data_IF_438369443736
#
_entry.id   IF_438369443736
#
_cell.length_a   1.000
_cell.length_b   1.000
_cell.length_c   1.000
_cell.angle_alpha   90.00
_cell.angle_beta   90.00
_cell.angle_gamma   90.00
#
_symmetry.space_group_name_H-M   'P 1'
#
loop_
_entity.id
_entity.type
_entity.pdbx_description
1 polymer ?
#
# COMPACT_ATOMS: atom_id res chain seq x y z
N UNK A 1 5.35 -1.90 -87.33
CA UNK A 1 4.64 -1.89 -86.22
C UNK A 1 4.97 -1.69 -84.73
N UNK A 2 5.81 -1.14 -83.58
CA UNK A 2 6.60 -1.69 -82.49
C UNK A 2 5.73 -0.99 -81.10
N UNK A 3 5.58 -2.39 -80.72
CA UNK A 3 5.00 -2.43 -79.58
C UNK A 3 5.20 -2.12 -78.43
N UNK A 4 5.13 -0.71 -77.45
CA UNK A 4 5.80 -0.35 -76.52
C UNK A 4 5.39 -0.89 -74.98
N UNK A 5 6.49 -1.84 -74.34
CA UNK A 5 6.25 -2.22 -73.01
C UNK A 5 6.99 -1.25 -71.65
N UNK A 6 5.59 -0.84 -71.17
CA UNK A 6 5.63 0.29 -69.92
C UNK A 6 6.21 -0.69 -68.71
N UNK A 7 7.54 -0.66 -68.61
CA UNK A 7 7.22 -0.79 -67.48
C UNK A 7 6.67 -0.42 -66.05
N UNK A 8 6.49 -0.60 -65.30
CA UNK A 8 5.44 0.02 -63.82
C UNK A 8 6.58 -0.11 -62.82
N UNK A 9 7.58 1.10 -62.55
CA UNK A 9 8.69 0.59 -61.34
C UNK A 9 7.28 0.47 -59.98
N UNK A 10 7.50 -0.63 -59.32
CA UNK A 10 6.65 -0.64 -57.73
C UNK A 10 7.49 -0.17 -57.18
N UNK A 11 6.99 1.12 -56.71
CA UNK A 11 8.05 1.82 -55.03
C UNK A 11 7.68 0.90 -53.89
N UNK A 12 8.89 0.54 -53.18
CA UNK A 12 8.77 -0.43 -51.95
C UNK A 12 7.93 0.95 -51.02
N UNK A 13 7.11 0.24 -50.08
CA UNK A 13 6.15 0.95 -48.89
C UNK A 13 7.22 0.81 -47.82
N UNK A 14 8.00 1.94 -47.31
CA UNK A 14 8.59 1.39 -46.28
C UNK A 14 7.76 1.86 -45.26
N UNK A 15 7.22 0.27 -44.32
CA UNK A 15 6.35 0.22 -43.12
C UNK A 15 7.38 1.29 -41.86
N UNK A 16 7.09 2.18 -41.46
CA UNK A 16 7.52 2.92 -39.92
C UNK A 16 6.74 2.02 -39.54
N UNK A 17 7.77 0.91 -38.36
CA UNK A 17 7.47 0.59 -37.13
C UNK A 17 6.85 1.86 -36.09
N UNK A 18 5.97 2.32 -36.15
CA UNK A 18 5.40 3.19 -34.50
C UNK A 18 5.76 2.38 -33.77
N UNK A 19 7.15 1.95 -32.92
CA UNK A 19 6.98 1.06 -31.38
C UNK A 19 6.44 2.36 -30.23
N UNK A 20 5.10 1.72 -30.34
CA UNK A 20 4.40 2.43 -29.03
C UNK A 20 5.31 2.87 -27.75
N UNK A 21 5.72 3.12 -27.48
CA UNK A 21 6.21 3.24 -26.28
C UNK A 21 5.52 3.46 -25.40
N UNK A 22 5.76 2.46 -24.91
CA UNK A 22 4.80 2.23 -23.40
C UNK A 22 5.07 2.89 -22.22
N UNK A 23 3.93 3.48 -21.98
CA UNK A 23 4.04 4.99 -20.87
C UNK A 23 5.36 4.08 -19.80
N UNK A 24 6.27 4.72 -19.59
CA UNK A 24 7.69 4.80 -18.43
C UNK A 24 6.29 4.86 -17.12
N UNK A 25 6.48 3.73 -16.56
CA UNK A 25 5.31 3.89 -15.27
C UNK A 25 6.54 5.15 -14.43
N UNK A 26 6.08 6.29 -14.05
CA UNK A 26 6.87 7.14 -13.09
C UNK A 26 7.05 5.88 -11.69
N UNK A 27 8.19 6.29 -11.28
CA UNK A 27 8.18 5.59 -9.91
C UNK A 27 7.46 5.84 -8.50
N UNK A 28 6.91 4.98 -8.35
CA UNK A 28 5.73 5.27 -6.86
C UNK A 28 6.47 5.53 -5.96
N UNK A 29 6.46 6.40 -5.28
CA UNK A 29 6.72 7.47 -3.85
C UNK A 29 5.54 7.09 -3.25
N UNK A 30 5.58 5.87 -2.23
CA UNK A 30 4.61 5.72 -1.28
C UNK A 30 4.94 6.70 0.16
N UNK A 31 4.55 7.51 0.44
CA UNK A 31 4.07 7.95 2.13
C UNK A 31 3.52 6.92 3.10
N UNK A 32 3.69 5.97 3.27
CA UNK A 32 3.59 4.77 4.86
C UNK A 32 3.08 5.74 5.82
N UNK A 33 1.48 5.59 6.08
CA UNK A 33 0.42 6.02 6.61
C UNK A 33 0.37 7.67 6.53
N UNK A 34 0.79 8.32 5.37
CA UNK A 34 1.07 9.48 5.15
C UNK A 34 2.83 9.68 5.03
N UNK A 35 3.09 9.99 6.45
CA UNK A 35 4.64 10.40 6.36
C UNK A 35 4.85 9.89 7.75
N UNK A 36 5.03 9.22 8.19
CA UNK A 36 4.93 8.52 9.67
C UNK A 36 6.26 9.17 10.88
N UNK A 37 7.15 8.79 9.66
CA UNK A 37 8.71 9.95 10.38
C UNK A 37 8.60 11.20 10.18
N UNK A 38 7.41 12.31 9.95
CA UNK A 38 7.54 13.65 9.88
C UNK A 38 5.95 13.89 10.58
N UNK A 39 5.27 13.52 10.77
CA UNK A 39 3.79 13.90 11.21
C UNK A 39 3.34 12.48 12.16
N UNK A 40 2.21 12.68 13.01
CA UNK A 40 1.45 11.89 13.27
C UNK A 40 1.06 10.74 12.55
N UNK A 41 1.07 9.38 12.42
CA UNK A 41 0.60 8.20 11.69
C UNK A 41 -0.49 7.93 11.46
N UNK A 42 -1.03 7.68 10.04
CA UNK A 42 -2.26 7.99 9.67
C UNK A 42 -3.46 8.68 10.07
N UNK A 43 -2.63 10.12 10.28
CA UNK A 43 -3.76 11.33 10.58
C UNK A 43 -3.86 12.56 9.30
N UNK A 44 -4.97 13.22 8.93
CA UNK A 44 -4.75 13.53 7.82
C UNK A 44 -4.17 14.88 7.84
N UNK A 45 -2.99 15.55 8.62
CA UNK A 45 -2.24 15.79 9.39
C UNK A 45 -0.74 15.44 8.64
N UNK A 46 -0.75 13.97 8.67
CA UNK A 46 0.31 12.98 7.80
C UNK A 46 0.15 12.98 6.25
N UNK A 47 -0.74 12.84 6.07
CA UNK A 47 -1.56 12.74 4.61
C UNK A 47 -1.04 13.97 3.75
N UNK A 48 -2.28 15.15 4.56
CA UNK A 48 -1.47 16.64 3.75
C UNK A 48 0.22 16.73 3.81
N UNK A 49 1.10 16.40 4.87
CA UNK A 49 2.45 16.58 4.79
C UNK A 49 3.34 15.92 3.70
N UNK A 50 2.24 14.47 3.50
CA UNK A 50 3.08 13.50 2.34
C UNK A 50 2.51 14.00 0.81
N UNK A 51 1.49 15.01 0.99
CA UNK A 51 1.10 15.32 -0.46
C UNK A 51 2.15 16.83 -0.79
N UNK A 52 2.18 17.50 0.50
CA UNK A 52 2.80 18.84 -0.23
C UNK A 52 4.97 18.08 -0.01
N UNK A 53 5.16 16.95 0.34
CA UNK A 53 6.26 16.50 -0.12
C UNK A 53 5.99 16.13 -1.72
N UNK A 54 4.87 16.09 -2.16
CA UNK A 54 4.65 15.63 -3.50
C UNK A 54 4.80 13.56 -3.69
N UNK A 55 4.33 12.92 -2.78
CA UNK A 55 4.26 11.49 -3.27
C UNK A 55 3.33 11.41 -4.05
N UNK A 56 3.42 9.89 -4.89
CA UNK A 56 2.78 9.41 -6.21
C UNK A 56 1.17 9.14 -5.49
N UNK A 57 1.56 8.13 -4.26
CA UNK A 57 0.61 7.66 -3.58
C UNK A 57 0.60 8.04 -2.11
N UNK A 58 -0.35 7.84 -1.25
CA UNK A 58 -0.30 8.02 -0.03
C UNK A 58 -0.58 6.46 0.63
N UNK A 59 0.23 5.68 1.31
CA UNK A 59 0.07 4.40 1.85
C UNK A 59 -0.80 4.61 3.33
N UNK A 60 -1.97 4.23 3.78
CA UNK A 60 -2.59 4.21 4.57
C UNK A 60 -3.50 2.77 5.23
N UNK A 61 -3.66 2.59 6.40
CA UNK A 61 -4.56 1.26 7.36
C UNK A 61 -6.04 1.43 7.11
N UNK A 62 -6.39 0.59 7.36
CA UNK A 62 -7.87 0.43 7.64
C UNK A 62 -8.82 -0.83 8.45
N UNK A 63 -9.47 0.23 9.71
CA UNK A 63 -10.23 -0.60 10.79
C UNK A 63 -11.34 -0.77 10.38
N UNK A 64 -12.43 -1.36 10.95
CA UNK A 64 -13.98 -1.11 11.15
C UNK A 64 -14.52 -0.72 12.48
N UNK A 65 -15.21 0.10 12.35
CA UNK A 65 -15.86 0.13 13.63
C UNK A 65 -17.24 -0.74 14.04
N UNK A 66 -18.02 -0.75 15.24
CA UNK A 66 -19.07 -1.58 15.41
C UNK A 66 -19.94 -0.92 14.67
N UNK A 67 -20.47 0.31 13.92
CA UNK A 67 -21.20 0.80 13.05
C UNK A 67 -21.15 0.72 11.90
N UNK A 68 -19.97 0.03 11.19
CA UNK A 68 -19.43 -0.36 10.35
C UNK A 68 -18.54 0.58 8.53
N UNK A 69 -18.28 1.87 10.04
CA UNK A 69 -17.52 2.62 8.96
C UNK A 69 -15.97 2.53 9.33
N UNK A 70 -15.90 2.77 7.73
CA UNK A 70 -13.72 2.65 8.04
C UNK A 70 -13.47 3.52 8.26
N UNK A 71 -12.44 3.80 9.16
CA UNK A 71 -11.00 4.39 9.39
C UNK A 71 -10.18 4.10 9.44
N UNK A 72 -9.37 4.98 9.92
CA UNK A 72 -7.26 4.83 9.64
C UNK A 72 -7.01 4.49 10.73
N UNK A 73 -6.62 3.33 10.72
CA UNK A 73 -6.00 2.81 11.85
C UNK A 73 -5.10 1.59 11.84
N UNK A 74 -3.55 1.41 11.84
CA UNK A 74 -3.08 0.40 11.70
C UNK A 74 -3.34 -0.85 12.41
N UNK A 75 -3.64 -0.66 13.85
CA UNK A 75 -4.04 -1.46 14.92
C UNK A 75 -5.27 -1.62 15.14
N UNK A 76 -6.21 -3.07 14.96
CA UNK A 76 -7.29 -3.08 15.28
C UNK A 76 -7.67 -2.65 16.86
N UNK A 77 -7.05 -2.27 17.40
CA UNK A 77 -7.62 -1.40 18.99
C UNK A 77 -6.99 -0.31 18.62
N UNK A 78 -7.30 0.21 20.20
CA UNK A 78 -6.87 1.58 20.33
C UNK A 78 -5.40 1.56 21.03
N UNK A 79 -4.27 1.83 20.58
CA UNK A 79 -2.61 1.81 20.87
C UNK A 79 -2.44 2.75 21.41
N UNK A 80 -2.14 2.19 23.16
CA UNK A 80 -0.94 3.43 24.19
C UNK A 80 0.05 4.28 23.41
N UNK A 81 0.45 3.78 22.79
CA UNK A 81 1.83 4.24 22.64
C UNK A 81 1.54 5.69 21.27
N UNK A 82 -0.41 5.73 20.81
CA UNK A 82 -0.73 6.85 19.64
C UNK A 82 -1.68 7.01 20.18
N UNK A 83 -2.44 6.93 21.29
CA UNK A 83 -4.13 7.24 21.82
C UNK A 83 -4.00 8.33 22.97
N UNK A 84 -3.76 9.24 23.15
CA UNK A 84 -4.91 10.25 23.93
C UNK A 84 -6.22 10.12 24.27
N UNK A 85 -6.62 9.67 25.62
CA UNK A 85 -8.49 9.72 25.79
C UNK A 85 -8.93 11.04 25.82
N UNK A 86 -10.40 10.86 26.32
CA UNK A 86 -10.79 12.23 26.26
C UNK A 86 -10.02 13.15 27.34
N UNK A 87 -9.82 12.42 28.58
CA UNK A 87 -8.89 13.44 29.68
C UNK A 87 -7.55 13.57 29.19
N UNK A 88 -7.48 13.75 28.04
CA UNK A 88 -6.22 13.96 27.90
C UNK A 88 -4.67 13.32 28.18
N UNK A 89 -5.03 12.27 28.68
CA UNK A 89 -4.10 11.19 29.03
C UNK A 89 -3.50 9.94 28.12
N UNK A 90 -2.72 9.44 28.04
CA UNK A 90 -2.14 8.61 26.97
C UNK A 90 -3.01 7.28 27.60
N UNK A 91 -3.56 6.20 27.30
CA UNK A 91 -3.99 4.91 27.59
C UNK A 91 -2.83 4.55 27.69
N UNK A 92 -2.98 3.60 29.26
CA UNK A 92 -2.12 3.18 30.73
C UNK A 92 -1.56 1.64 29.68
N UNK A 93 -2.48 1.30 29.35
CA UNK A 93 -2.38 -0.25 28.32
C UNK A 93 -3.10 -0.56 26.94
N UNK A 94 -3.29 -1.51 26.11
CA UNK A 94 -3.75 -1.97 24.92
C UNK A 94 -5.71 -1.73 25.37
N UNK A 95 -6.17 -0.39 24.77
CA UNK A 95 -7.36 -0.02 24.86
C UNK A 95 -8.27 -1.15 24.32
N UNK A 96 -9.77 -1.16 23.80
CA UNK A 96 -10.66 -1.74 23.12
C UNK A 96 -10.38 -1.99 21.85
N UNK A 97 -10.64 -2.39 21.41
CA UNK A 97 -10.68 -3.22 19.83
C UNK A 97 -11.63 -2.05 19.25
N UNK A 98 -11.26 -1.58 17.98
CA UNK A 98 -11.95 -0.55 17.07
C UNK A 98 -13.67 -0.95 16.61
N UNK A 99 -13.90 -2.25 16.39
CA UNK A 99 -14.91 -2.67 16.28
C UNK A 99 -15.59 -2.81 17.17
N UNK A 100 -15.57 -2.37 18.39
CA UNK A 100 -16.59 -2.63 19.65
C UNK A 100 -16.73 -0.90 19.75
N UNK A 101 -16.61 -0.10 18.90
CA UNK A 101 -16.76 1.44 19.39
C UNK A 101 -17.27 1.67 18.24
N UNK A 102 -18.13 2.78 18.28
CA UNK A 102 -18.85 3.66 17.14
C UNK A 102 -17.53 4.81 16.98
N UNK A 103 -17.77 5.28 16.04
CA UNK A 103 -17.56 6.52 14.97
C UNK A 103 -17.47 7.64 15.84
N UNK A 104 -18.60 8.18 16.63
CA UNK A 104 -18.73 8.95 17.57
C UNK A 104 -17.92 8.43 19.18
N UNK A 105 -17.85 7.42 19.27
CA UNK A 105 -16.97 6.98 20.60
C UNK A 105 -15.54 7.15 20.09
N UNK A 106 -14.65 6.90 18.85
CA UNK A 106 -13.58 7.29 18.69
C UNK A 106 -13.71 8.86 18.54
N UNK A 107 -14.14 9.50 18.08
CA UNK A 107 -13.86 11.25 18.02
C UNK A 107 -13.85 11.66 19.21
N UNK A 108 -13.56 10.81 20.53
CA UNK A 108 -13.54 11.42 21.70
C UNK A 108 -11.73 11.10 22.17
N UNK A 109 -11.28 10.63 21.00
CA UNK A 109 -9.43 10.45 21.13
C UNK A 109 -8.82 10.66 19.99
N UNK A 110 -7.65 11.46 20.76
CA UNK A 110 -6.63 12.32 19.66
C UNK A 110 -5.63 11.39 19.47
N UNK A 111 -5.20 11.29 18.59
CA UNK A 111 -3.91 10.52 17.47
C UNK A 111 -2.48 11.45 17.07
N UNK A 112 -2.97 12.29 17.37
CA UNK A 112 -1.89 13.61 16.86
C UNK A 112 -0.74 13.84 17.57
N UNK A 113 -0.23 12.80 18.43
CA UNK A 113 0.97 12.73 19.36
C UNK A 113 1.27 11.35 19.55
N UNK A 114 2.79 10.90 19.76
CA UNK A 114 2.92 9.41 20.20
C UNK A 114 3.02 10.29 21.54
N UNK A 115 2.97 9.15 22.23
CA UNK A 115 3.31 9.04 23.87
C UNK A 115 5.07 9.24 24.03
N UNK A 116 5.55 10.11 24.37
CA UNK A 116 6.60 10.70 24.35
C UNK A 116 7.65 9.57 25.62
N UNK A 117 6.94 8.94 26.29
CA UNK A 117 7.44 7.83 27.66
C UNK A 117 7.44 6.57 26.79
N UNK A 118 6.96 6.29 25.11
CA UNK A 118 7.14 5.27 24.82
C UNK A 118 8.24 4.56 23.90
N UNK A 119 8.55 3.37 23.93
CA UNK A 119 9.91 3.21 22.66
C UNK A 119 9.23 3.39 21.36
N UNK A 120 8.20 3.00 20.82
CA UNK A 120 7.71 3.86 19.65
C UNK A 120 7.87 5.05 19.29
N UNK A 121 8.09 5.79 20.38
CA UNK A 121 8.27 7.56 20.02
C UNK A 121 9.80 7.98 19.65
N UNK A 122 10.38 6.96 19.90
CA UNK A 122 12.26 7.14 20.01
C UNK A 122 12.50 6.66 18.58
N UNK A 123 11.93 5.75 17.72
CA UNK A 123 11.70 5.48 16.05
C UNK A 123 11.74 6.69 15.64
N UNK A 124 11.03 7.36 15.92
CA UNK A 124 10.24 8.66 15.00
C UNK A 124 10.81 10.03 15.38
N UNK A 125 12.08 10.16 15.84
CA UNK A 125 11.95 11.62 16.18
C UNK A 125 12.30 13.19 15.61
N UNK A 126 12.10 12.56 14.18
CA UNK A 126 11.53 13.91 13.59
C UNK A 126 10.12 14.31 13.69
N UNK A 127 9.57 13.22 13.80
CA UNK A 127 8.03 13.63 13.93
C UNK A 127 7.06 14.63 14.97
N UNK A 128 6.62 15.77 14.04
CA UNK A 128 5.83 16.75 14.35
C UNK A 128 4.64 16.29 14.66
N UNK A 129 4.49 16.78 15.86
CA UNK A 129 2.86 16.61 16.54
C UNK A 129 2.14 17.34 16.09
N UNK A 130 0.81 16.84 16.02
CA UNK A 130 -0.54 17.59 15.63
C UNK A 130 -1.72 17.69 16.68
N UNK A 131 -1.57 18.20 17.66
CA UNK A 131 -2.80 18.11 18.91
C UNK A 131 -3.83 17.95 17.81
N UNK A 132 -4.60 17.63 18.18
CA UNK A 132 -6.31 16.80 18.48
C UNK A 132 -6.80 16.87 17.09
N UNK A 133 -5.32 15.68 16.01
CA UNK A 133 -5.98 15.05 15.67
C UNK A 133 -7.09 13.96 15.87
N UNK A 134 -7.95 13.41 15.01
CA UNK A 134 -8.23 12.27 15.13
C UNK A 134 -8.29 11.11 14.62
N UNK A 135 -9.17 9.98 14.52
CA UNK A 135 -8.99 8.85 13.82
C UNK A 135 -9.58 9.57 12.35
N UNK A 136 -9.22 9.62 11.34
CA UNK A 136 -10.00 9.64 9.90
C UNK A 136 -10.81 8.95 9.55
N UNK A 137 -11.75 8.86 8.80
CA UNK A 137 -12.81 7.72 8.24
C UNK A 137 -12.01 7.66 6.51
N UNK A 138 -11.91 6.63 6.50
CA UNK A 138 -11.73 6.62 4.98
C UNK A 138 -12.27 7.62 3.84
N UNK A 139 -13.61 7.59 4.21
CA UNK A 139 -14.12 8.81 3.26
C UNK A 139 -13.33 10.36 3.16
N UNK A 140 -13.12 10.70 4.58
CA UNK A 140 -11.89 12.08 4.90
C UNK A 140 -10.72 11.64 3.58
N UNK A 141 -10.02 10.49 3.90
CA UNK A 141 -8.96 10.35 3.10
C UNK A 141 -9.12 10.51 1.82
N UNK A 142 -10.44 10.01 0.91
CA UNK A 142 -10.21 9.70 -0.70
C UNK A 142 -10.94 10.91 -0.87
N UNK A 143 -11.39 12.12 -0.10
CA UNK A 143 -12.11 13.51 -0.33
C UNK A 143 -10.60 13.89 -0.38
N UNK A 144 -9.63 13.80 0.55
CA UNK A 144 -8.34 14.32 0.57
C UNK A 144 -7.82 14.29 -0.61
N UNK A 145 -7.75 13.06 -1.22
CA UNK A 145 -6.50 12.70 -2.15
C UNK A 145 -6.99 12.90 -3.36
N UNK A 146 -8.68 12.85 -3.60
CA UNK A 146 -9.66 13.68 -4.36
C UNK A 146 -9.32 15.29 -4.97
N UNK A 147 -8.89 15.93 -4.02
CA UNK A 147 -9.18 17.37 -3.79
C UNK A 147 -7.79 17.92 -3.86
N UNK A 148 -6.92 16.71 -3.65
CA UNK A 148 -5.24 16.64 -3.92
C UNK A 148 -5.06 17.65 -5.49
N UNK A 149 -3.91 18.72 -5.36
CA UNK A 149 -3.24 19.65 -6.99
C UNK A 149 -2.98 18.24 -8.03
N UNK A 150 -2.44 17.61 -7.38
CA UNK A 150 -2.13 16.38 -8.11
C UNK A 150 -2.84 15.15 -8.31
N UNK A 151 -2.63 13.86 -9.20
CA UNK A 151 -3.60 12.73 -9.31
C UNK A 151 -3.06 11.59 -8.33
N UNK A 152 -2.81 12.02 -6.64
CA UNK A 152 -2.31 11.50 -5.78
C UNK A 152 -3.52 10.49 -5.83
N UNK A 153 -2.55 8.56 -5.78
CA UNK A 153 -3.39 7.38 -5.36
C UNK A 153 -3.32 7.21 -3.92
N UNK A 154 -4.09 6.46 -3.58
CA UNK A 154 -4.31 5.58 -2.49
C UNK A 154 -3.74 3.78 -2.53
N UNK A 155 -3.13 3.80 -1.52
CA UNK A 155 -2.80 2.31 -1.61
C UNK A 155 -3.12 1.97 0.34
N UNK A 156 -4.42 1.02 -0.03
CA UNK A 156 -5.04 1.14 1.73
C UNK A 156 -4.77 -0.29 1.76
N UNK A 157 -4.65 -0.51 3.28
CA UNK A 157 -4.41 -1.98 3.41
C UNK A 157 -6.03 -2.42 4.50
N UNK A 158 -6.27 -3.44 4.18
CA UNK A 158 -7.06 -4.14 5.40
C UNK A 158 -7.22 -4.73 6.01
N UNK A 159 -6.45 -4.38 7.51
CA UNK A 159 -6.02 -4.63 8.38
C UNK A 159 -6.66 -5.73 9.08
N UNK A 160 -6.53 -6.61 8.54
CA UNK A 160 -7.52 -8.05 9.20
C UNK A 160 -6.21 -9.49 9.24
N UNK A 161 -6.87 -10.34 10.16
CA UNK A 161 -5.55 -11.17 10.28
C UNK A 161 -6.27 -12.83 10.78
N UNK A 162 -5.55 -13.71 10.56
CA UNK A 162 -6.11 -15.13 10.54
C UNK A 162 -5.72 -15.87 11.91
N UNK A 163 -5.20 -15.31 12.31
CA UNK A 163 -4.45 -15.37 13.83
C UNK A 163 -5.60 -14.84 14.63
N UNK A 164 -6.03 -13.62 14.47
CA UNK A 164 -7.27 -13.44 15.68
C UNK A 164 -8.11 -12.57 14.88
N UNK A 165 -9.07 -13.93 14.65
CA UNK A 165 -10.35 -13.04 13.39
C UNK A 165 -11.26 -12.34 14.68
N UNK A 166 -11.68 -12.41 15.80
CA UNK A 166 -12.42 -11.78 16.77
C UNK A 166 -11.97 -10.17 16.73
N UNK A 167 -10.95 -9.62 16.42
CA UNK A 167 -10.42 -8.29 16.49
C UNK A 167 -10.97 -7.29 15.12
N UNK A 168 -11.59 -8.05 13.95
CA UNK A 168 -12.30 -7.51 13.48
C UNK A 168 -13.59 -7.67 12.55
N UNK A 169 -14.09 -6.69 11.52
CA UNK A 169 -15.18 -8.01 10.91
C UNK A 169 -14.43 -9.25 10.18
N UNK A 170 -15.08 -10.01 9.29
CA UNK A 170 -14.65 -10.89 8.35
C UNK A 170 -14.54 -10.49 7.07
N UNK A 171 -13.74 -11.55 6.40
CA UNK A 171 -13.15 -10.86 4.89
C UNK A 171 -13.94 -10.46 3.92
N UNK A 172 -15.05 -10.74 4.05
CA UNK A 172 -16.09 -10.31 2.64
C UNK A 172 -16.76 -9.81 3.17
N UNK A 173 -17.14 -9.05 4.36
CA UNK A 173 -17.65 -8.04 5.29
C UNK A 173 -16.80 -6.66 5.19
N UNK A 174 -15.49 -6.76 5.32
CA UNK A 174 -13.98 -5.77 5.09
C UNK A 174 -14.33 -5.86 3.62
N UNK A 175 -13.69 -6.43 2.70
CA UNK A 175 -13.88 -6.67 1.21
C UNK A 175 -15.19 -5.47 0.20
N UNK A 176 -16.08 -5.53 1.01
CA UNK A 176 -17.70 -5.60 0.43
C UNK A 176 -17.77 -3.91 0.99
N UNK A 177 -17.20 -3.37 2.46
CA UNK A 177 -17.26 -1.94 3.09
C UNK A 177 -16.02 -1.18 1.66
N UNK A 178 -15.03 -1.63 1.69
CA UNK A 178 -13.95 -1.02 1.01
C UNK A 178 -14.03 -0.86 0.05
N UNK A 179 -14.89 -1.79 -1.01
CA UNK A 179 -15.43 -1.83 -2.51
C UNK A 179 -16.04 -0.55 -2.54
N UNK A 180 -17.04 -0.40 -1.64
CA UNK A 180 -18.36 0.15 -1.47
C UNK A 180 -18.37 2.00 -1.60
N UNK A 181 -17.05 1.76 -0.29
CA UNK A 181 -16.35 3.24 -0.27
C UNK A 181 -15.43 3.66 -1.42
N UNK A 182 -14.92 3.21 -2.05
CA UNK A 182 -13.70 3.59 -3.07
C UNK A 182 -14.87 3.73 -4.44
N UNK A 183 -15.69 3.11 -4.75
CA UNK A 183 -16.76 2.93 -6.19
C UNK A 183 -18.25 4.35 -5.68
N UNK A 184 -17.99 4.42 -4.64
CA UNK A 184 -19.01 5.40 -4.07
C UNK A 184 -18.08 6.85 -4.24
N UNK A 185 -16.61 7.00 -4.32
CA UNK A 185 -15.92 8.36 -3.89
C UNK A 185 -15.44 8.24 -5.65
N UNK A 186 -15.85 7.45 -6.44
CA UNK A 186 -15.17 7.68 -7.95
C UNK A 186 -14.12 7.38 -7.90
N UNK A 187 -13.57 6.58 -7.33
CA UNK A 187 -12.07 6.09 -6.92
C UNK A 187 -11.10 4.70 -7.24
N UNK A 188 -12.00 4.55 -7.96
CA UNK A 188 -11.87 3.11 -8.36
C UNK A 188 -10.57 3.29 -9.71
N UNK A 189 -9.89 3.66 -10.22
CA UNK A 189 -8.80 3.86 -10.94
C UNK A 189 -7.38 4.52 -9.98
N UNK A 190 -7.57 5.16 -9.03
CA UNK A 190 -6.91 5.33 -7.93
C UNK A 190 -6.58 5.10 -7.00
N UNK A 191 -7.35 4.12 -6.37
CA UNK A 191 -6.79 2.98 -5.57
C UNK A 191 -6.25 1.70 -5.86
N UNK A 192 -5.77 1.41 -5.09
CA UNK A 192 -5.15 -0.16 -4.87
C UNK A 192 -5.29 -0.98 -3.44
N UNK A 193 -6.07 -1.82 -3.03
CA UNK A 193 -6.19 -2.53 -2.01
C UNK A 193 -5.11 -3.44 -1.78
N UNK A 194 -4.13 -3.25 -0.35
CA UNK A 194 -3.24 -4.36 -0.24
C UNK A 194 -3.48 -4.93 1.14
N UNK A 195 -3.15 -6.09 1.75
CA UNK A 195 -3.19 -6.96 2.87
C UNK A 195 -2.19 -7.98 2.69
N UNK A 196 -1.74 -8.32 4.02
CA UNK A 196 -1.12 -9.74 4.28
C UNK A 196 -2.32 -10.80 4.20
N UNK A 197 -3.33 -10.40 4.97
CA UNK A 197 -4.21 -11.44 4.71
C UNK A 197 -5.33 -11.68 3.26
N UNK A 198 -4.68 -12.72 2.35
CA UNK A 198 -5.14 -11.98 1.24
C UNK A 198 -6.18 -12.99 0.76
N UNK A 199 -7.14 -13.39 1.86
CA UNK A 199 -8.74 -13.76 1.80
C UNK A 199 -9.69 -12.53 1.87
N UNK A 200 -9.07 -11.64 2.11
CA UNK A 200 -9.42 -9.91 2.01
C UNK A 200 -9.29 -9.13 0.26
N UNK A 201 -8.53 -9.69 -0.30
CA UNK A 201 -7.66 -9.54 -1.36
C UNK A 201 -8.68 -10.48 -2.70
N UNK A 202 -9.11 -11.95 -2.09
CA UNK A 202 -9.72 -12.60 -3.01
C UNK A 202 -10.87 -12.16 -3.56
N UNK A 203 -11.48 -12.00 -2.37
CA UNK A 203 -13.22 -11.39 -2.23
C UNK A 203 -13.43 -9.66 -2.63
N UNK A 204 -12.30 -8.92 -3.12
CA UNK A 204 -11.93 -7.83 -3.76
C UNK A 204 -12.07 -8.08 -5.23
N UNK A 205 -11.35 -8.83 -5.32
CA UNK A 205 -10.64 -9.22 -7.19
C UNK A 205 -12.44 -9.85 -7.54
N UNK A 206 -13.13 -10.68 -6.26
CA UNK A 206 -14.79 -11.25 -6.56
C UNK A 206 -15.30 -9.82 -7.12
N UNK A 207 -15.71 -9.21 -6.05
CA UNK A 207 -16.26 -7.69 -6.16
C UNK A 207 -16.13 -6.86 -7.11
N UNK A 208 -15.20 -6.28 -7.29
CA UNK A 208 -14.30 -5.50 -8.48
C UNK A 208 -13.01 -6.08 -8.96
N UNK A 209 -13.57 -6.77 -10.18
CA UNK A 209 -12.44 -7.50 -10.86
C UNK A 209 -10.79 -6.65 -11.35
N UNK A 210 -11.59 -5.12 -11.62
CA UNK A 210 -10.50 -4.21 -12.24
C UNK A 210 -9.87 -3.72 -11.19
N UNK A 211 -10.51 -3.46 -9.93
CA UNK A 211 -9.88 -2.35 -9.07
C UNK A 211 -8.36 -3.75 -8.44
N UNK A 212 -7.07 -2.78 -8.47
CA UNK A 212 -6.33 -3.50 -8.60
C UNK A 212 -5.48 -3.78 -6.86
N UNK A 213 -5.48 -4.67 -6.84
CA UNK A 213 -4.69 -5.15 -5.78
C UNK A 213 -3.20 -5.80 -5.27
N UNK A 214 -2.67 -5.35 -4.36
CA UNK A 214 -1.13 -5.52 -3.31
C UNK A 214 -0.82 -6.91 -2.83
N UNK A 215 -0.42 -7.72 -2.61
CA UNK A 215 0.24 -8.72 -2.07
C UNK A 215 1.02 -8.65 -1.11
N UNK A 216 0.66 -7.80 0.04
CA UNK A 216 1.84 -7.90 1.28
C UNK A 216 2.71 -8.98 1.67
N UNK A 217 3.87 -9.53 1.93
CA UNK A 217 4.58 -10.48 1.98
C UNK A 217 5.58 -10.34 3.45
N UNK A 218 5.76 -11.22 4.03
CA UNK A 218 6.95 -11.10 5.25
C UNK A 218 7.32 -12.10 5.20
N UNK A 219 8.85 -12.55 5.26
CA UNK A 219 9.45 -13.69 5.71
C UNK A 219 10.66 -13.44 6.36
N UNK A 220 10.77 -13.49 7.80
CA UNK A 220 11.46 -13.43 9.03
C UNK A 220 11.60 -14.71 9.28
N UNK A 221 11.92 -15.01 10.76
CA UNK A 221 12.51 -16.14 11.76
C UNK A 221 10.81 -16.10 12.52
N UNK A 222 10.75 -14.76 12.76
CA UNK A 222 9.73 -14.65 13.88
C UNK A 222 8.41 -14.11 13.26
N UNK A 223 8.14 -13.45 12.25
CA UNK A 223 6.96 -13.36 11.50
C UNK A 223 6.97 -13.91 9.66
N UNK A 224 6.14 -14.76 9.69
CA UNK A 224 6.67 -14.63 8.50
C UNK A 224 5.14 -15.70 7.88
N UNK A 225 4.26 -14.85 6.74
CA UNK A 225 2.87 -14.30 6.44
C UNK A 225 2.97 -15.90 5.10
N UNK A 226 3.75 -16.46 4.76
CA UNK A 226 4.09 -16.97 3.48
C UNK A 226 4.63 -18.74 3.95
N UNK A 227 5.08 -18.99 4.75
CA UNK A 227 5.59 -20.32 4.67
C UNK A 227 4.01 -21.22 5.07
N UNK A 228 4.28 -21.93 4.66
CA UNK A 228 3.41 -23.32 5.09
C UNK A 228 3.77 -23.94 6.58
N UNK A 229 2.17 -24.24 6.96
CA UNK A 229 2.10 -25.14 8.04
C UNK A 229 1.64 -26.14 8.36
N UNK A 230 2.88 -27.21 8.56
CA UNK A 230 2.92 -28.05 8.16
C UNK A 230 2.22 -28.85 6.52
N UNK A 231 1.12 -29.44 7.27
CA UNK A 231 0.58 -30.20 5.34
C UNK A 231 -0.28 -28.94 4.93
N UNK A 232 -0.82 -27.97 5.32
CA UNK A 232 -1.64 -26.80 5.06
C UNK A 232 -0.93 -25.58 4.17
N UNK A 233 -1.57 -24.95 3.26
CA UNK A 233 -0.94 -23.61 3.13
C UNK A 233 -0.63 -22.69 4.10
N UNK A 234 0.19 -21.74 4.16
CA UNK A 234 0.05 -20.71 5.28
C UNK A 234 -1.75 -19.71 5.12
N UNK A 235 -2.38 -19.33 6.69
CA UNK A 235 -3.53 -19.21 7.01
C UNK A 235 -3.44 -17.68 6.29
N UNK A 236 -2.47 -17.21 6.03
CA UNK A 236 -2.58 -15.74 5.58
C UNK A 236 -2.82 -15.66 3.53
N UNK A 237 -2.76 -16.91 2.82
CA UNK A 237 -2.09 -16.55 0.99
C UNK A 237 -3.92 -17.36 0.92
N UNK A 238 -5.04 -17.40 1.67
CA UNK A 238 -6.08 -17.72 0.81
C UNK A 238 -5.90 -19.13 0.40
N UNK A 239 -5.38 -20.00 1.19
CA UNK A 239 -5.53 -21.15 0.86
C UNK A 239 -4.33 -21.84 -0.45
N UNK A 240 -3.77 -20.77 -0.73
CA UNK A 240 -2.53 -20.68 -1.88
C UNK A 240 -1.25 -21.38 -0.96
N UNK A 241 -0.86 -22.63 -1.59
CA UNK A 241 0.43 -23.04 -1.27
C UNK A 241 1.55 -23.05 -2.11
N UNK A 242 2.24 -22.18 -1.09
CA UNK A 242 3.95 -21.90 -2.05
C UNK A 242 4.81 -22.98 -2.91
N UNK A 243 4.39 -24.52 -2.04
CA UNK A 243 5.03 -25.70 -2.51
C UNK A 243 4.47 -25.85 -4.40
N UNK A 244 3.28 -25.30 -4.24
CA UNK A 244 2.60 -25.46 -5.45
C UNK A 244 3.07 -24.61 -6.32
N UNK A 245 4.01 -23.33 -6.39
CA UNK A 245 4.73 -22.55 -7.09
C UNK A 245 6.27 -22.78 -6.95
N UNK A 246 6.93 -23.64 -6.42
CA UNK A 246 7.82 -23.67 -6.99
C UNK A 246 9.02 -23.20 -5.61
N UNK A 247 8.44 -22.98 -4.45
CA UNK A 247 8.94 -22.30 -3.87
C UNK A 247 8.97 -20.24 -4.06
N UNK A 248 8.40 -19.67 -5.20
CA UNK A 248 8.46 -18.61 -6.12
C UNK A 248 7.15 -17.68 -5.30
N UNK A 249 7.32 -16.61 -4.57
CA UNK A 249 6.53 -15.48 -3.80
C UNK A 249 5.85 -15.08 -4.92
N UNK A 250 6.83 -14.39 -5.88
CA UNK A 250 6.04 -13.91 -7.37
C UNK A 250 5.07 -14.71 -8.11
N UNK A 251 5.29 -15.70 -8.20
CA UNK A 251 4.17 -16.97 -8.51
C UNK A 251 2.94 -16.64 -7.53
N UNK A 252 3.17 -17.20 -6.55
CA UNK A 252 2.19 -17.19 -5.65
C UNK A 252 1.30 -15.85 -5.68
N UNK A 253 1.78 -14.83 -5.45
CA UNK A 253 1.03 -13.34 -5.60
C UNK A 253 0.42 -13.35 -6.83
N UNK A 254 0.73 -13.67 -8.41
CA UNK A 254 0.26 -13.66 -9.24
C UNK A 254 -1.01 -14.74 -9.24
N UNK A 255 -0.40 -15.69 -8.56
CA UNK A 255 -1.56 -16.66 -8.68
C UNK A 255 -3.17 -16.17 -8.03
N UNK A 256 -2.77 -15.36 -7.06
CA UNK A 256 -3.75 -14.52 -6.12
C UNK A 256 -4.48 -13.45 -6.64
N UNK A 257 -4.10 -13.21 -8.26
CA UNK A 257 -4.18 -12.18 -9.04
C UNK A 257 -4.16 -10.64 -8.75
N UNK A 258 -2.77 -10.72 -7.73
CA UNK A 258 -2.32 -9.30 -7.34
C UNK A 258 -1.68 -8.51 -8.34
N UNK A 259 -1.70 -7.34 -8.51
CA UNK A 259 -1.27 -6.61 -9.47
C UNK A 259 0.26 -6.50 -9.40
N UNK A 260 0.42 -6.56 -7.92
CA UNK A 260 1.61 -5.53 -7.38
C UNK A 260 1.89 -7.07 -6.29
N UNK A 261 3.18 -7.10 -5.95
CA UNK A 261 4.00 -7.75 -5.14
C UNK A 261 4.74 -7.07 -4.32
N UNK A 262 4.61 -6.90 -2.97
CA UNK A 262 4.58 -6.03 -1.75
C UNK A 262 5.78 -6.38 -1.06
N UNK A 263 6.81 -6.86 -0.98
CA UNK A 263 7.38 -7.52 0.25
C UNK A 263 7.79 -6.92 1.43
N UNK A 264 8.46 -7.28 2.70
CA UNK A 264 9.15 -6.90 3.36
C UNK A 264 10.43 -6.86 2.56
N UNK A 265 11.31 -5.41 2.41
CA UNK A 265 12.36 -5.08 1.66
C UNK A 265 13.21 -5.66 1.72
N UNK A 266 13.61 -6.58 3.13
CA UNK A 266 15.31 -7.89 2.76
C UNK A 266 14.75 -8.68 2.46
N UNK A 267 13.44 -9.35 2.35
CA UNK A 267 13.22 -9.96 1.20
C UNK A 267 13.57 -10.24 -0.18
N UNK A 268 13.84 -8.97 -0.38
CA UNK A 268 13.90 -8.47 -2.15
C UNK A 268 15.20 -8.47 -2.78
N UNK A 269 15.35 -9.68 -3.48
CA UNK A 269 16.74 -9.96 -4.44
C UNK A 269 16.30 -10.10 -6.22
N UNK A 270 17.59 -9.62 -6.75
CA UNK A 270 17.49 -9.19 -8.31
C UNK A 270 16.94 -10.14 -8.95
N UNK A 271 16.67 -11.49 -8.74
CA UNK A 271 16.06 -12.67 -9.11
C UNK A 271 14.79 -12.47 -9.05
N UNK A 272 14.02 -12.43 -7.85
CA UNK A 272 12.51 -12.51 -7.27
C UNK A 272 12.22 -10.87 -7.89
N UNK A 273 12.82 -9.94 -8.16
CA UNK A 273 12.12 -8.65 -9.00
C UNK A 273 12.04 -9.30 -10.64
N UNK A 274 13.40 -9.54 -10.94
CA UNK A 274 13.28 -9.80 -12.76
C UNK A 274 11.98 -11.17 -12.93
N UNK A 275 11.90 -12.46 -11.71
CA UNK A 275 10.73 -12.88 -12.30
C UNK A 275 9.10 -12.43 -12.06
N UNK A 276 9.00 -11.32 -10.64
CA UNK A 276 7.72 -10.45 -10.95
C UNK A 276 7.67 -9.84 -11.98
N UNK A 277 8.34 -9.30 -12.79
CA UNK A 277 8.41 -8.40 -14.38
C UNK A 277 8.18 -9.31 -14.88
N UNK A 278 9.03 -10.32 -15.31
CA UNK A 278 8.82 -11.23 -15.68
C UNK A 278 6.51 -12.07 -15.80
N UNK A 279 6.57 -11.67 -14.94
CA UNK A 279 4.71 -12.61 -14.36
C UNK A 279 4.02 -11.12 -14.15
N UNK A 280 4.47 -9.85 -14.80
CA UNK A 280 3.32 -8.80 -15.06
C UNK A 280 3.49 -8.04 -13.32
N UNK A 281 3.96 -8.49 -12.58
CA UNK A 281 3.85 -7.87 -11.21
C UNK A 281 4.47 -6.54 -11.12
N UNK A 282 4.33 -5.63 -10.62
CA UNK A 282 4.87 -4.37 -9.98
C UNK A 282 5.53 -5.17 -8.49
N UNK A 283 6.44 -4.15 -8.52
CA UNK A 283 7.64 -5.03 -7.19
C UNK A 283 7.29 -3.69 -5.89
N UNK A 284 6.89 -3.45 -4.77
CA UNK A 284 6.76 -2.69 -3.97
C UNK A 284 7.43 -2.65 -2.59
N UNK A 285 8.50 -2.52 -2.09
CA UNK A 285 9.17 -3.08 -0.94
C UNK A 285 8.54 -1.99 -0.08
N UNK A 286 8.38 -2.56 1.49
CA UNK A 286 8.32 -1.67 2.40
C UNK A 286 9.05 -2.34 3.72
N UNK A 287 9.02 -1.54 4.87
CA UNK A 287 8.83 0.13 4.64
C UNK A 287 10.54 0.08 4.72
N UNK A 288 11.24 1.03 4.36
CA UNK A 288 12.07 1.46 3.40
C UNK A 288 12.64 2.89 4.19
N UNK A 289 13.48 2.86 4.83
CA UNK A 289 13.68 4.60 5.47
C UNK A 289 15.15 4.88 5.52
N UNK A 290 16.32 3.84 5.10
CA UNK A 290 17.88 4.29 4.93
C UNK A 290 17.62 4.34 3.67
N UNK A 291 18.60 5.75 2.98
CA UNK A 291 18.83 6.05 2.03
C UNK A 291 19.63 5.49 1.29
N UNK A 292 20.29 4.85 1.82
CA UNK A 292 21.61 3.26 0.94
C UNK A 292 20.59 2.13 0.28
N UNK A 293 19.87 1.62 1.46
CA UNK A 293 18.73 0.71 0.95
C UNK A 293 17.80 1.11 0.04
N UNK A 294 17.50 2.46 0.19
CA UNK A 294 16.81 3.13 -1.42
C UNK A 294 17.19 3.20 -2.81
N UNK A 295 18.48 3.60 -2.80
CA UNK A 295 19.75 3.39 -3.82
C UNK A 295 20.06 2.02 -4.21
N UNK A 296 20.03 1.06 -3.06
CA UNK A 296 20.29 -0.32 -3.57
C UNK A 296 18.70 -0.65 -4.54
N UNK A 297 17.89 -0.69 -3.60
CA UNK A 297 16.45 -1.21 -4.44
C UNK A 297 16.24 -0.76 -6.02
N UNK A 298 16.36 0.36 -5.83
CA UNK A 298 16.55 1.67 -7.21
C UNK A 298 17.40 0.83 -8.01
N UNK A 299 18.30 0.62 -7.57
CA UNK A 299 19.19 0.13 -8.66
C UNK A 299 18.91 -1.40 -8.94
N UNK A 300 18.44 -2.13 -8.13
CA UNK A 300 17.45 -3.40 -8.40
C UNK A 300 16.58 -3.26 -9.37
N UNK A 301 15.87 -2.14 -9.54
CA UNK A 301 14.74 -1.60 -10.40
C UNK A 301 12.97 -2.37 -10.17
N UNK A 302 13.11 -1.87 -8.66
CA UNK A 302 11.88 -2.26 -8.26
C UNK A 302 11.01 -0.68 -8.77
N UNK A 303 9.44 -0.98 -8.94
CA UNK A 303 8.91 -0.04 -9.17
C UNK A 303 8.56 1.01 -8.47
N UNK A 304 8.67 1.29 -6.67
CA UNK A 304 8.34 2.12 -6.04
C UNK A 304 8.90 1.34 -4.71
N UNK A 305 8.96 2.50 -3.81
CA UNK A 305 9.05 1.81 -2.20
C UNK A 305 8.05 2.84 -1.09
N UNK A 306 7.48 2.23 -0.51
CA UNK A 306 6.61 2.80 0.45
C UNK A 306 7.89 3.08 1.79
N UNK A 307 7.80 4.03 2.30
CA UNK A 307 8.39 4.55 3.44
C UNK A 307 7.88 5.55 4.11
N UNK A 308 8.47 5.62 5.63
CA UNK A 308 7.72 6.72 6.83
C UNK A 308 8.63 8.10 6.23
N UNK A 309 9.84 7.96 5.34
CA UNK A 309 10.21 9.46 5.24
C UNK A 309 10.12 9.90 3.62
N UNK A 310 9.32 9.93 3.07
CA UNK A 310 9.06 10.31 1.56
C UNK A 310 9.87 11.33 1.45
N UNK A 311 9.95 12.55 2.01
CA UNK A 311 11.18 13.43 1.61
C UNK A 311 12.47 13.09 1.24
N UNK A 312 12.90 12.21 2.11
CA UNK A 312 14.58 11.27 2.53
C UNK A 312 14.30 10.66 0.93
N UNK A 313 13.25 10.36 0.00
CA UNK A 313 12.66 8.92 -0.65
C UNK A 313 12.67 9.99 -1.72
N UNK A 314 12.27 11.14 -1.62
CA UNK A 314 12.04 12.25 -2.89
C UNK A 314 13.83 12.79 -3.36
N UNK A 315 14.46 13.10 -1.77
CA UNK A 315 16.20 13.53 -2.47
C UNK A 315 16.58 12.18 -2.78
N UNK A 316 16.86 11.32 -2.70
CA UNK A 316 17.29 9.82 -3.30
C UNK A 316 17.11 10.20 -4.75
N UNK A 317 15.97 10.40 -5.43
CA UNK A 317 15.35 10.21 -6.45
C UNK A 317 15.90 11.14 -7.36
N UNK A 318 15.98 12.79 -6.50
CA UNK A 318 16.39 13.63 -7.84
C UNK A 318 17.89 13.86 -8.23
N UNK A 319 18.27 12.83 -7.04
CA UNK A 319 19.85 12.50 -6.76
C UNK A 319 20.53 11.83 -7.76
N UNK A 320 19.43 11.30 -8.30
CA UNK A 320 19.49 9.81 -9.60
C UNK A 320 19.10 10.60 -10.86
N UNK A 321 18.65 11.19 -10.69
CA UNK A 321 18.60 12.24 -11.88
C UNK A 321 16.68 11.60 -12.31
N UNK A 322 16.05 11.23 -11.95
CA UNK A 322 14.85 10.31 -12.05
C UNK A 322 13.36 11.60 -11.90
N UNK A 323 12.64 11.44 -12.72
CA UNK A 323 11.66 12.16 -12.62
C UNK A 323 10.63 11.90 -11.77
N UNK A 324 10.49 13.49 -11.08
CA UNK A 324 10.11 13.92 -9.11
C UNK A 324 8.84 13.52 -9.82
N UNK A 325 7.64 13.04 -9.19
CA UNK A 325 5.98 13.44 -8.74
C UNK A 325 5.50 14.73 -8.76
#
# INVERSE_FOLDING_TARGET
MAGAVTRRLLRPLAAVLLAAALPAWAFDLEGHRGARGLAPENTLAAFRRALAIGVTTLETDLAVTRDGVLVISHDPFLNPDLVRGPDGKWLAARGPAIHTLTLEDLRGYDVGRLDPASKYATQFPSQVAADGERFPTFAEVLELARASAGPARLNVETKITPQNPGETVDPATFARLVVEAITRAGMTGRVTVQSFDWRTLVEIKRLAPTLPTACLTIETETNDTIKPHGDAASPWTAGLDLRAYNGSVPRLAQAAGCATWSPFWRNVTAANIEEAHRLGLQVLPWTVNDAEEMRRLIGLRVDGIITDYPDRLRAVLADKGMPLP
#
